data_IF_122725687848
#
_entry.id   IF_122725687848
#
_cell.length_a   1.000
_cell.length_b   1.000
_cell.length_c   1.000
_cell.angle_alpha   90.00
_cell.angle_beta   90.00
_cell.angle_gamma   90.00
#
_symmetry.space_group_name_H-M   'P 1'
#
loop_
_entity.id
_entity.type
_entity.pdbx_description
1 polymer ?
#
# COMPACT_ATOMS: atom_id res chain seq x y z
N UNK A 1 -12.14 6.71 26.40
CA UNK A 1 -12.02 8.06 25.44
C UNK A 1 -12.62 9.30 25.69
N UNK A 2 -13.45 8.55 26.31
CA UNK A 2 -14.05 10.32 26.75
C UNK A 2 -13.40 11.22 28.23
N UNK A 3 -12.95 10.18 28.97
CA UNK A 3 -11.77 10.74 30.01
C UNK A 3 -10.68 11.28 29.40
N UNK A 4 -10.15 11.10 28.42
CA UNK A 4 -8.90 11.61 27.94
C UNK A 4 -9.29 12.67 27.49
N UNK A 5 -10.56 13.23 27.37
CA UNK A 5 -10.77 14.40 25.99
C UNK A 5 -10.82 13.91 24.27
N UNK A 6 -10.38 12.50 24.23
CA UNK A 6 -9.85 12.50 22.62
C UNK A 6 -11.34 12.59 21.83
N UNK A 7 -11.20 13.42 21.05
CA UNK A 7 -12.63 13.48 20.06
C UNK A 7 -12.99 12.25 19.18
N UNK A 8 -13.78 11.44 19.57
CA UNK A 8 -14.65 10.12 19.31
C UNK A 8 -14.71 10.01 17.90
N UNK A 9 -15.42 11.35 17.46
CA UNK A 9 -16.19 11.77 16.04
C UNK A 9 -15.56 12.79 15.09
N UNK A 10 -14.05 12.18 15.00
CA UNK A 10 -13.34 13.39 13.76
C UNK A 10 -12.88 12.11 12.81
N UNK A 11 -12.84 12.81 12.08
CA UNK A 11 -12.31 11.88 10.71
C UNK A 11 -10.81 11.92 10.56
N UNK A 12 -10.48 10.56 10.21
CA UNK A 12 -9.03 10.16 10.41
C UNK A 12 -8.32 9.60 9.61
N UNK A 13 -7.11 9.63 8.93
CA UNK A 13 -6.45 8.67 7.83
C UNK A 13 -5.26 7.93 8.91
N UNK A 14 -5.44 6.26 8.24
CA UNK A 14 -4.65 5.71 8.96
C UNK A 14 -3.37 4.94 7.61
N UNK A 15 -2.11 5.63 8.27
CA UNK A 15 -0.26 5.59 7.39
C UNK A 15 0.09 4.47 7.80
N UNK A 16 -0.05 3.40 7.31
CA UNK A 16 1.39 2.76 7.72
C UNK A 16 2.16 2.24 6.99
N UNK A 17 3.31 3.20 7.85
CA UNK A 17 4.85 2.67 7.05
C UNK A 17 5.60 1.69 7.51
N UNK A 18 6.17 0.92 6.55
CA UNK A 18 6.94 -0.21 6.36
C UNK A 18 8.35 0.23 6.14
N UNK A 19 9.33 0.14 6.89
CA UNK A 19 11.11 0.19 6.56
C UNK A 19 11.28 -1.14 5.70
N UNK A 20 11.96 -0.63 4.55
CA UNK A 20 12.68 -1.55 3.38
C UNK A 20 14.32 -1.72 3.75
N UNK A 21 14.51 -3.53 4.31
CA UNK A 21 15.58 -3.51 4.55
C UNK A 21 16.22 -3.49 6.49
N UNK A 22 16.67 -2.43 6.45
CA UNK A 22 17.25 -2.00 8.06
C UNK A 22 15.85 -1.08 8.56
N UNK A 23 15.31 -2.01 9.70
CA UNK A 23 14.73 -1.03 10.87
C UNK A 23 15.41 -0.32 11.52
N UNK A 24 14.99 1.21 11.48
CA UNK A 24 15.32 2.02 12.65
C UNK A 24 14.25 2.36 13.75
N UNK A 25 14.93 2.29 14.97
CA UNK A 25 13.80 2.46 16.11
C UNK A 25 13.90 4.19 16.06
N UNK A 26 14.55 4.91 15.56
CA UNK A 26 14.13 6.47 15.47
C UNK A 26 12.71 7.18 14.72
N UNK A 27 12.97 5.65 13.76
CA UNK A 27 11.29 6.25 12.70
C UNK A 27 10.11 6.42 13.83
N UNK A 28 10.00 6.13 14.98
CA UNK A 28 9.09 6.57 15.59
C UNK A 28 9.02 7.95 16.12
N UNK A 29 10.08 8.37 16.46
CA UNK A 29 10.87 9.58 16.96
C UNK A 29 10.64 10.77 16.12
N UNK A 30 10.97 10.54 14.93
CA UNK A 30 11.32 11.06 13.77
C UNK A 30 9.45 11.52 12.96
N UNK A 31 8.59 10.59 13.07
CA UNK A 31 7.42 10.69 12.75
C UNK A 31 6.68 11.55 13.33
N UNK A 32 7.02 11.13 14.89
CA UNK A 32 5.86 11.67 16.17
C UNK A 32 6.40 13.14 16.19
N UNK A 33 7.89 13.36 15.76
CA UNK A 33 8.18 14.88 15.62
C UNK A 33 7.40 15.72 14.64
N UNK A 34 7.40 15.07 13.19
CA UNK A 34 6.11 15.59 12.35
C UNK A 34 4.46 16.28 13.01
N UNK A 35 4.13 15.09 13.66
CA UNK A 35 2.44 15.24 14.26
C UNK A 35 2.85 15.67 15.90
N UNK A 36 3.23 16.87 16.51
CA UNK A 36 3.35 17.19 17.80
C UNK A 36 1.79 17.52 19.09
N UNK A 37 1.03 17.42 18.19
CA UNK A 37 -0.96 17.31 18.62
C UNK A 37 -0.81 15.77 18.78
N UNK A 38 -0.66 15.44 19.44
CA UNK A 38 -0.96 14.01 20.31
C UNK A 38 -2.15 13.83 20.81
N UNK A 39 -2.77 15.11 20.95
CA UNK A 39 -4.44 14.88 21.05
C UNK A 39 -5.18 14.73 19.64
N UNK A 40 -4.49 14.58 18.44
CA UNK A 40 -5.18 14.59 17.63
C UNK A 40 -4.37 13.78 16.59
N UNK A 41 -3.44 13.75 16.27
CA UNK A 41 -2.80 12.68 15.92
C UNK A 41 -1.85 11.49 16.53
N UNK A 42 -1.51 10.27 16.17
CA UNK A 42 -1.01 9.11 16.90
C UNK A 42 -0.12 8.73 15.77
N UNK A 43 1.48 8.12 17.03
CA UNK A 43 2.42 7.74 16.08
C UNK A 43 2.58 6.43 16.70
N UNK A 44 2.23 5.16 16.44
CA UNK A 44 2.36 4.18 16.88
C UNK A 44 3.24 2.66 16.17
N UNK A 45 4.45 2.58 16.94
CA UNK A 45 5.10 1.39 16.91
C UNK A 45 4.28 0.13 16.55
N UNK A 46 4.30 -0.50 15.47
CA UNK A 46 3.42 -2.32 15.12
C UNK A 46 4.28 -2.94 15.79
N UNK A 47 5.84 -3.43 15.22
CA UNK A 47 6.68 -4.36 14.78
C UNK A 47 8.03 -3.62 14.57
N UNK A 48 9.08 -4.33 14.50
CA UNK A 48 10.17 -4.09 14.24
C UNK A 48 10.14 -2.83 13.04
N UNK A 49 9.77 -3.63 11.78
CA UNK A 49 9.79 -2.79 10.81
C UNK A 49 8.35 -1.73 10.42
N UNK A 50 7.11 -1.70 11.19
CA UNK A 50 6.19 -1.21 10.82
C UNK A 50 6.02 -0.08 11.84
N UNK A 51 5.13 1.31 11.48
CA UNK A 51 5.12 2.08 12.69
C UNK A 51 3.88 2.63 11.83
N UNK A 52 2.57 2.61 12.89
CA UNK A 52 1.19 3.25 12.07
C UNK A 52 1.21 4.68 12.43
N UNK A 53 1.09 5.70 11.83
CA UNK A 53 0.55 6.98 11.95
C UNK A 53 -0.83 7.24 11.24
N UNK A 54 -1.81 7.30 13.08
CA UNK A 54 -3.18 7.99 13.04
C UNK A 54 -3.12 9.56 12.52
N UNK A 55 -3.60 10.07 11.39
CA UNK A 55 -3.93 11.53 11.75
C UNK A 55 -5.17 11.82 11.43
N UNK A 56 -5.85 12.88 12.36
CA UNK A 56 -6.79 13.31 11.94
C UNK A 56 -6.63 14.02 10.68
N UNK A 57 -7.93 14.58 10.02
CA UNK A 57 -8.01 15.38 9.25
C UNK A 57 -9.31 15.95 8.82
N UNK A 58 -9.35 17.22 7.92
CA UNK A 58 -10.08 18.51 8.31
C UNK A 58 -11.26 17.89 7.19
N UNK A 59 -12.68 18.02 7.22
CA UNK A 59 -13.34 17.77 6.28
C UNK A 59 -13.10 18.42 5.00
N UNK A 60 -13.14 17.61 3.69
CA UNK A 60 -12.67 17.76 2.96
C UNK A 60 -11.44 17.63 2.32
N UNK A 61 -10.75 16.98 2.34
CA UNK A 61 -9.57 16.20 2.30
C UNK A 61 -9.54 15.38 1.01
N UNK A 62 -8.62 15.21 0.47
CA UNK A 62 -8.66 14.60 -1.09
C UNK A 62 -7.80 13.54 -0.52
N UNK A 63 -8.10 12.61 -1.97
CA UNK A 63 -6.71 11.47 -1.76
C UNK A 63 -5.64 12.29 -2.37
N UNK A 64 -5.17 13.26 -2.64
CA UNK A 64 -4.18 13.85 -3.27
C UNK A 64 -3.54 14.30 -1.99
N UNK A 65 -4.42 15.11 -1.16
CA UNK A 65 -3.59 15.39 -0.01
C UNK A 65 -3.31 14.40 0.84
N UNK A 66 -3.90 13.34 0.74
CA UNK A 66 -3.57 11.76 1.86
C UNK A 66 -2.12 11.90 1.32
N UNK A 67 -1.88 11.39 -0.23
CA UNK A 67 -0.83 11.14 -1.27
C UNK A 67 0.53 12.14 -0.90
N UNK A 68 0.48 13.40 -0.53
CA UNK A 68 1.08 14.87 0.05
C UNK A 68 1.82 14.45 1.14
N UNK A 69 0.86 14.00 2.11
CA UNK A 69 1.32 13.36 3.70
C UNK A 69 1.91 12.78 3.50
N UNK A 70 1.62 11.64 2.97
CA UNK A 70 2.64 10.17 2.65
C UNK A 70 3.65 10.74 2.25
N UNK A 71 3.81 11.43 1.35
CA UNK A 71 4.97 12.19 0.52
C UNK A 71 6.27 12.89 1.51
N UNK A 72 5.51 13.77 2.68
CA UNK A 72 6.01 14.10 3.74
C UNK A 72 6.77 13.30 4.50
N UNK A 73 6.00 12.05 4.69
CA UNK A 73 6.47 11.49 5.84
C UNK A 73 7.43 10.62 5.30
N UNK A 74 7.46 10.00 3.70
CA UNK A 74 8.54 9.28 2.55
C UNK A 74 10.12 10.36 2.93
N UNK A 75 9.86 11.17 2.50
CA UNK A 75 10.55 12.40 2.49
C UNK A 75 11.33 13.10 3.35
N UNK A 76 10.94 13.10 4.53
CA UNK A 76 11.74 12.76 5.86
C UNK A 76 12.18 11.87 6.48
N UNK A 77 11.52 10.44 6.66
CA UNK A 77 12.09 9.41 6.75
C UNK A 77 13.49 8.99 6.22
N UNK A 78 13.12 9.04 4.39
CA UNK A 78 14.58 9.18 3.94
C UNK A 78 15.36 10.49 3.98
N UNK A 79 15.20 11.38 4.35
CA UNK A 79 16.72 12.54 4.29
C UNK A 79 17.06 12.71 5.63
N UNK A 80 16.04 12.38 6.54
CA UNK A 80 16.85 12.00 8.12
C UNK A 80 17.62 11.12 8.32
N UNK A 81 17.15 10.21 8.32
CA UNK A 81 17.22 7.92 8.58
C UNK A 81 17.67 7.46 7.51
N UNK A 82 18.17 8.26 6.10
CA UNK A 82 18.35 7.50 5.23
C UNK A 82 17.84 6.04 4.75
N UNK A 83 16.57 6.07 5.16
CA UNK A 83 15.86 4.71 5.06
C UNK A 83 14.51 5.07 3.59
N UNK A 84 14.64 3.36 3.11
CA UNK A 84 13.06 3.07 2.19
C UNK A 84 12.49 2.74 3.08
N UNK A 85 11.39 3.05 2.63
CA UNK A 85 9.73 2.54 3.22
C UNK A 85 8.81 2.62 2.01
N UNK A 86 7.76 1.79 2.26
CA UNK A 86 6.37 2.01 1.85
C UNK A 86 5.45 1.93 2.34
N UNK A 87 4.45 2.85 2.41
CA UNK A 87 3.81 3.48 3.29
C UNK A 87 1.87 3.49 2.10
N UNK A 88 1.27 2.49 3.03
CA UNK A 88 -0.10 2.72 2.58
C UNK A 88 -0.78 2.76 3.58
N UNK A 89 -1.78 3.52 2.61
CA UNK A 89 -2.77 4.52 2.67
C UNK A 89 -4.40 4.06 2.96
N UNK A 90 -4.90 3.56 4.20
CA UNK A 90 -6.13 2.97 4.31
C UNK A 90 -7.74 4.16 3.93
N UNK A 91 -8.57 3.46 4.16
CA UNK A 91 -9.85 4.69 3.74
C UNK A 91 -9.79 5.79 5.39
N UNK A 92 -10.40 6.85 4.68
CA UNK A 92 -10.98 7.78 6.03
C UNK A 92 -11.98 7.31 6.99
N UNK A 93 -11.52 7.30 8.09
CA UNK A 93 -12.75 6.68 9.18
C UNK A 93 -13.06 7.70 10.33
N UNK A 94 -14.25 8.01 9.73
CA UNK A 94 -15.00 8.92 10.74
C UNK A 94 -15.03 8.48 12.59
N UNK A 95 -15.02 7.18 13.04
CA UNK A 95 -15.06 6.85 14.01
C UNK A 95 -14.10 6.01 14.16
N UNK A 96 -13.50 6.05 15.82
CA UNK A 96 -12.59 5.39 15.78
C UNK A 96 -12.38 4.05 16.11
N UNK A 97 -13.56 3.47 16.05
CA UNK A 97 -14.07 1.79 15.72
C UNK A 97 -13.43 1.07 14.56
N UNK A 98 -13.37 1.98 13.35
CA UNK A 98 -13.35 2.40 12.13
C UNK A 98 -12.01 1.90 11.49
N UNK A 99 -10.67 2.63 12.71
CA UNK A 99 -9.63 2.46 12.54
C UNK A 99 -8.88 1.07 12.78
N UNK A 100 -9.56 0.43 13.27
CA UNK A 100 -8.70 -1.12 12.93
C UNK A 100 -9.27 -1.86 11.12
N UNK A 101 -10.14 -1.52 10.71
CA UNK A 101 -10.46 -1.74 9.33
C UNK A 101 -9.28 -0.70 8.48
N UNK A 102 -9.45 0.84 8.88
CA UNK A 102 -8.32 1.49 8.01
C UNK A 102 -7.05 0.95 7.91
N UNK A 103 -6.50 0.48 9.50
CA UNK A 103 -5.54 -0.04 9.17
C UNK A 103 -5.23 -1.51 8.55
N UNK A 104 -6.10 -2.48 8.67
CA UNK A 104 -6.08 -3.22 7.49
C UNK A 104 -5.87 -3.12 5.85
N UNK A 105 -6.80 -1.78 5.16
CA UNK A 105 -6.78 -1.70 4.20
C UNK A 105 -5.43 -0.94 4.27
N UNK A 106 -4.87 -0.35 4.87
CA UNK A 106 -3.47 0.13 4.34
C UNK A 106 -2.18 -1.15 4.32
N UNK A 107 -2.44 -1.75 5.41
CA UNK A 107 -1.90 -3.17 5.52
C UNK A 107 -1.80 -3.80 3.95
N UNK A 108 -3.17 -4.14 3.57
CA UNK A 108 -3.65 -4.58 2.31
C UNK A 108 -2.96 -4.22 1.23
N UNK A 109 -3.22 -2.34 0.92
CA UNK A 109 -2.46 -1.54 0.41
C UNK A 109 -1.01 -1.84 -0.20
N UNK A 110 -0.02 -2.15 1.20
CA UNK A 110 1.43 -2.45 0.88
C UNK A 110 1.35 -3.71 0.23
N UNK A 111 0.61 -4.68 0.59
CA UNK A 111 1.02 -6.12 0.68
C UNK A 111 0.56 -6.52 -1.22
N UNK A 112 -0.54 -5.81 -1.73
CA UNK A 112 -1.28 -5.36 -3.14
C UNK A 112 -0.41 -4.91 -3.78
N UNK A 113 -0.10 -3.45 -3.38
CA UNK A 113 0.61 -2.66 -4.23
C UNK A 113 2.22 -3.34 -4.97
N UNK A 114 2.81 -4.39 -3.56
CA UNK A 114 4.38 -4.86 -4.38
C UNK A 114 3.91 -5.48 -4.79
N UNK A 115 2.82 -6.31 -5.31
CA UNK A 115 2.71 -7.61 -6.18
C UNK A 115 2.31 -6.69 -7.78
N UNK A 116 1.66 -5.58 -7.67
CA UNK A 116 1.21 -4.98 -8.84
C UNK A 116 1.94 -3.64 -9.53
N UNK A 117 2.82 -3.56 -8.42
CA UNK A 117 3.70 -1.88 -8.93
C UNK A 117 4.55 -2.13 -7.99
N UNK A 118 5.46 -2.52 -8.35
CA UNK A 118 6.98 -2.49 -7.28
C UNK A 118 7.14 -1.64 -7.07
N UNK A 119 7.05 -0.35 -8.13
CA UNK A 119 7.95 0.70 -7.95
C UNK A 119 7.55 1.64 -7.18
N UNK A 120 6.12 1.74 -6.78
CA UNK A 120 5.39 2.65 -6.10
C UNK A 120 6.02 2.67 -4.38
N UNK A 121 6.15 3.38 -3.62
CA UNK A 121 6.68 3.37 -2.20
C UNK A 121 5.26 4.00 -1.64
N UNK A 122 4.28 4.74 -2.50
CA UNK A 122 3.20 5.15 -1.72
C UNK A 122 1.89 4.56 -2.32
N UNK A 123 1.07 4.18 -1.83
CA UNK A 123 0.22 2.84 -2.20
C UNK A 123 -1.35 3.23 -1.12
N UNK A 124 -1.87 3.84 -2.12
CA UNK A 124 -3.35 3.73 -1.46
C UNK A 124 -4.29 3.11 -1.96
N UNK A 125 -5.27 2.63 -0.58
CA UNK A 125 -6.37 1.27 -0.53
C UNK A 125 -7.25 1.47 -1.65
N UNK A 126 -7.97 2.90 -1.85
CA UNK A 126 -8.76 3.14 -2.43
C UNK A 126 -8.54 3.19 -4.46
N UNK A 127 -6.77 3.07 -4.41
CA UNK A 127 -6.53 2.93 -5.46
C UNK A 127 -5.80 1.19 -6.21
N UNK A 128 -6.50 0.51 -5.40
CA UNK A 128 -5.79 -0.80 -5.27
C UNK A 128 -6.92 -1.53 -6.58
N UNK A 129 -7.91 -1.21 -7.10
CA UNK A 129 -8.86 -1.65 -8.02
C UNK A 129 -8.80 -3.00 -7.88
N UNK A 130 -9.20 -3.45 -8.91
CA UNK A 130 -8.84 -5.23 -9.54
C UNK A 130 -8.21 -5.79 -8.04
N UNK A 131 -6.55 -5.38 -7.86
CA UNK A 131 -6.09 -6.05 -7.25
C UNK A 131 -6.04 -6.59 -5.71
N UNK A 132 -7.34 -5.60 -5.08
CA UNK A 132 -8.11 -5.81 -3.63
C UNK A 132 -8.94 -6.74 -4.06
N UNK A 133 -9.40 -6.68 -4.96
CA UNK A 133 -10.63 -8.18 -5.06
C UNK A 133 -9.78 -9.19 -5.50
N UNK A 134 -8.62 -9.34 -6.11
CA UNK A 134 -7.90 -10.47 -5.90
C UNK A 134 -7.87 -11.11 -5.03
N UNK A 135 -7.09 -9.93 -4.39
CA UNK A 135 -6.71 -10.43 -3.10
C UNK A 135 -7.54 -11.22 -1.99
N UNK A 136 -8.68 -10.62 -2.01
CA UNK A 136 -9.82 -11.25 -1.19
C UNK A 136 -10.16 -12.60 -1.45
N UNK A 137 -9.95 -13.37 -3.28
CA UNK A 137 -10.14 -14.51 -3.27
C UNK A 137 -9.53 -15.64 -2.51
N UNK A 138 -10.01 -16.74 -1.91
CA UNK A 138 -9.72 -17.84 -1.54
C UNK A 138 -8.35 -18.31 -2.25
N UNK A 139 -7.07 -19.01 -1.90
CA UNK A 139 -5.90 -19.34 -2.55
C UNK A 139 -6.67 -20.65 -3.27
N UNK A 140 -7.60 -21.08 -2.86
CA UNK A 140 -8.37 -22.40 -3.43
C UNK A 140 -8.69 -22.29 -4.96
N UNK A 141 -9.27 -20.78 -4.71
CA UNK A 141 -10.07 -20.38 -5.90
C UNK A 141 -9.03 -20.22 -7.02
N UNK A 142 -8.39 -19.45 -6.57
CA UNK A 142 -6.88 -19.46 -7.50
C UNK A 142 -6.53 -20.36 -8.30
N UNK A 143 -6.33 -21.51 -7.17
CA UNK A 143 -5.48 -22.48 -8.20
C UNK A 143 -6.39 -22.98 -8.80
N UNK A 144 -7.90 -23.56 -8.39
CA UNK A 144 -8.35 -23.74 -9.73
C UNK A 144 -8.84 -22.97 -10.81
N UNK A 145 -8.95 -21.93 -10.40
CA UNK A 145 -8.45 -20.71 -12.07
C UNK A 145 -7.26 -21.20 -12.67
N UNK A 146 -6.22 -21.10 -11.86
CA UNK A 146 -4.94 -21.55 -12.74
C UNK A 146 -4.84 -23.06 -13.30
N UNK A 147 -5.81 -23.89 -12.67
CA UNK A 147 -5.46 -24.99 -13.25
C UNK A 147 -6.54 -25.58 -14.66
N UNK A 148 -7.65 -24.63 -14.92
CA UNK A 148 -8.58 -24.36 -15.54
C UNK A 148 -7.71 -23.81 -16.46
N UNK A 149 -7.19 -22.70 -16.85
CA UNK A 149 -6.21 -21.49 -17.75
C UNK A 149 -5.24 -22.37 -18.33
N UNK A 150 -4.06 -22.55 -17.55
CA UNK A 150 -3.21 -23.39 -17.71
C UNK A 150 -3.26 -24.87 -18.02
N UNK A 151 -4.38 -25.60 -17.72
CA UNK A 151 -4.22 -27.21 -17.77
C UNK A 151 -3.77 -27.81 -17.36
N UNK A 152 -2.78 -28.65 -18.27
CA UNK A 152 -2.11 -29.59 -17.59
C UNK A 152 -0.86 -28.87 -17.52
N UNK A 153 -0.17 -27.79 -18.01
CA UNK A 153 1.03 -27.07 -17.13
C UNK A 153 0.78 -25.62 -16.29
N UNK A 154 1.44 -26.01 -15.44
CA UNK A 154 1.76 -24.75 -14.32
C UNK A 154 2.25 -23.88 -14.96
N UNK A 155 1.99 -23.06 -14.41
CA UNK A 155 2.33 -21.18 -14.92
C UNK A 155 4.45 -20.93 -14.18
N UNK A 156 4.49 -22.28 -13.58
CA UNK A 156 5.79 -22.12 -13.28
C UNK A 156 6.57 -22.68 -13.86
N UNK A 157 5.85 -23.70 -14.93
CA UNK A 157 5.86 -24.04 -16.11
C UNK A 157 6.93 -23.05 -17.42
N UNK A 158 6.04 -21.90 -17.32
CA UNK A 158 6.39 -20.90 -18.33
C UNK A 158 7.61 -20.48 -18.37
N UNK A 159 8.55 -20.42 -19.46
CA UNK A 159 9.85 -19.44 -19.08
C UNK A 159 10.22 -18.06 -19.47
N UNK A 160 11.01 -17.54 -18.53
CA UNK A 160 11.04 -15.88 -18.33
C UNK A 160 10.71 -15.36 -19.84
N UNK A 161 11.24 -15.81 -20.77
CA UNK A 161 10.87 -15.01 -22.08
C UNK A 161 9.50 -14.94 -22.39
N UNK A 162 8.88 -16.36 -22.19
CA UNK A 162 7.42 -16.20 -22.26
C UNK A 162 6.72 -15.19 -21.44
N UNK A 163 6.78 -15.28 -19.62
CA UNK A 163 6.34 -14.38 -18.75
C UNK A 163 6.67 -13.19 -19.23
N UNK A 164 7.58 -12.70 -19.77
CA UNK A 164 8.18 -11.37 -19.80
C UNK A 164 7.19 -11.01 -21.15
N UNK A 165 6.82 -11.54 -22.23
CA UNK A 165 6.15 -10.87 -23.60
C UNK A 165 4.45 -11.05 -23.01
N UNK A 166 3.89 -12.08 -21.51
CA UNK A 166 3.00 -11.40 -21.63
C UNK A 166 2.52 -10.25 -20.41
N UNK A 167 3.68 -9.88 -20.08
CA UNK A 167 3.74 -8.85 -19.38
C UNK A 167 3.55 -7.59 -19.88
N UNK A 168 4.59 -7.44 -21.31
CA UNK A 168 4.64 -6.57 -22.39
C UNK A 168 3.10 -6.39 -22.80
N UNK A 169 2.52 -7.87 -23.41
CA UNK A 169 1.47 -7.84 -24.00
C UNK A 169 0.30 -6.85 -22.97
N UNK A 170 0.28 -7.20 -21.97
CA UNK A 170 -0.22 -6.36 -20.79
C UNK A 170 -0.42 -5.05 -20.32
N UNK A 171 1.11 -4.36 -20.76
CA UNK A 171 1.43 -3.27 -20.84
C UNK A 171 0.91 -2.30 -22.32
N UNK A 172 0.73 -3.06 -23.10
CA UNK A 172 0.65 -2.69 -24.11
C UNK A 172 -1.05 -2.86 -24.98
N UNK A 173 -1.86 -2.98 -23.86
CA UNK A 173 -3.41 -2.78 -23.16
C UNK A 173 -3.97 -4.09 -24.54
N UNK A 174 -3.33 -5.03 -24.53
CA UNK A 174 -3.08 -6.34 -25.64
C UNK A 174 -2.82 -5.80 -26.84
N UNK A 175 -2.14 -5.42 -27.14
CA UNK A 175 -2.21 -4.93 -28.25
C UNK A 175 -1.45 -5.90 -28.97
N UNK A 176 -1.27 -6.65 -30.05
CA UNK A 176 -0.65 -7.68 -30.21
C UNK A 176 0.41 -7.18 -31.14
N UNK A 177 0.91 -6.01 -32.32
CA UNK A 177 1.42 -5.26 -33.21
C UNK A 177 2.22 -4.13 -32.11
N UNK A 178 1.64 -3.67 -31.32
CA UNK A 178 2.33 -3.03 -30.47
C UNK A 178 3.41 -3.62 -29.82
N UNK A 179 2.90 -4.80 -29.30
CA UNK A 179 3.75 -5.48 -28.37
C UNK A 179 4.87 -6.11 -29.41
N UNK A 180 4.71 -6.49 -30.20
CA UNK A 180 5.60 -7.30 -31.48
C UNK A 180 6.93 -6.48 -31.61
N UNK A 181 6.57 -5.06 -32.03
CA UNK A 181 7.54 -4.19 -32.45
C UNK A 181 8.29 -3.71 -30.93
N UNK A 182 7.64 -3.28 -29.93
CA UNK A 182 8.52 -3.13 -28.86
C UNK A 182 9.94 -4.36 -28.17
N UNK A 183 8.99 -5.88 -28.76
CA UNK A 183 10.05 -6.73 -28.16
C UNK A 183 10.57 -7.34 -29.53
N UNK A 184 10.50 -6.65 -30.56
CA UNK A 184 11.57 -6.48 -31.70
C UNK A 184 11.47 -8.73 -32.11
N UNK A 185 10.03 -8.76 -32.04
CA UNK A 185 9.56 -10.00 -32.70
C UNK A 185 8.53 -9.95 -33.56
N UNK A 186 8.50 -10.95 -34.52
CA UNK A 186 7.61 -11.13 -35.59
C UNK A 186 6.14 -11.78 -35.31
#
# INVERSE_FOLDING_TARGET
AKELHFATDAPRAVFLIRQVGHSDVATVDVLAGMFPDKMQDFVLSINESDVAVIKQITGGTTPEDLEKIAKSMEDTLKNELRIKTVIGIGTVSDHLRELADSYKEAQTAIDVGKVFDTEKSIIDYENLGIGRLIYQLPTTLCEIFLSEVFKKNSIDSLDQETLFTINKFFENNLNVSETSRKLFVH
#
